data_IF_377508747892
#
_entry.id   IF_377508747892
#
_cell.length_a   1.000
_cell.length_b   1.000
_cell.length_c   1.000
_cell.angle_alpha   90.00
_cell.angle_beta   90.00
_cell.angle_gamma   90.00
#
_symmetry.space_group_name_H-M   'P 1'
#
loop_
_entity.id
_entity.type
_entity.pdbx_description
1 polymer ?
#
# COMPACT_ATOMS: atom_id res chain seq x y z
N UNK A 1 28.59 1.53 -5.55
CA UNK A 1 27.80 0.71 -6.18
C UNK A 1 27.40 -0.61 -5.80
N UNK A 2 28.37 -1.01 -5.58
CA UNK A 2 28.80 -2.99 -5.05
C UNK A 2 27.81 -3.00 -3.52
N UNK A 3 27.28 -2.35 -2.88
CA UNK A 3 26.07 -2.54 -1.73
C UNK A 3 25.33 -2.58 -2.18
N UNK A 4 24.73 -1.43 -3.01
CA UNK A 4 23.07 -1.04 -3.47
C UNK A 4 22.69 -2.17 -4.23
N UNK A 5 24.02 -3.00 -5.09
CA UNK A 5 23.07 -4.10 -6.24
C UNK A 5 23.56 -5.40 -5.25
N UNK A 6 23.80 -5.74 -3.96
CA UNK A 6 23.60 -6.59 -3.02
C UNK A 6 22.35 -6.45 -2.70
N UNK A 7 22.34 -5.75 -1.77
CA UNK A 7 20.47 -5.11 -1.36
C UNK A 7 19.40 -5.32 -2.36
N UNK A 8 19.39 -4.97 -3.50
CA UNK A 8 18.83 -5.19 -4.19
C UNK A 8 18.18 -6.72 -4.39
N UNK A 9 19.63 -7.66 -4.74
CA UNK A 9 19.52 -8.79 -4.78
C UNK A 9 18.95 -9.75 -3.89
N UNK A 10 18.85 -9.48 -2.60
CA UNK A 10 17.91 -9.55 -1.50
C UNK A 10 16.46 -9.27 -1.43
N UNK A 11 16.09 -8.12 -1.89
CA UNK A 11 15.16 -7.86 -1.77
C UNK A 11 14.18 -8.49 -2.99
N UNK A 12 14.92 -8.63 -4.07
CA UNK A 12 14.22 -9.98 -5.13
C UNK A 12 13.82 -10.50 -4.74
N UNK A 13 14.83 -11.52 -3.80
CA UNK A 13 14.93 -12.92 -3.38
C UNK A 13 13.66 -13.08 -2.18
N UNK A 14 13.75 -12.16 -1.34
CA UNK A 14 12.66 -11.64 -0.33
C UNK A 14 11.03 -11.81 -1.17
N UNK A 15 10.98 -10.74 -2.21
CA UNK A 15 9.74 -10.47 -2.44
C UNK A 15 9.09 -11.61 -3.39
N UNK A 16 9.66 -12.60 -4.21
CA UNK A 16 9.45 -13.45 -5.16
C UNK A 16 9.34 -15.04 -4.14
N UNK A 17 9.81 -15.39 -3.06
CA UNK A 17 10.06 -16.03 -2.10
C UNK A 17 8.54 -15.89 -1.36
N UNK A 18 8.82 -14.53 -0.60
CA UNK A 18 7.93 -14.19 0.86
C UNK A 18 7.28 -13.04 0.50
N UNK A 19 7.04 -12.79 -0.99
CA UNK A 19 5.62 -11.95 -1.69
C UNK A 19 5.94 -10.39 -0.74
N UNK A 20 6.96 -10.18 0.02
CA UNK A 20 6.91 -9.09 0.40
C UNK A 20 8.72 -8.70 0.64
N UNK A 21 9.42 -7.30 0.38
CA UNK A 21 10.43 -7.12 0.83
C UNK A 21 10.07 -5.93 1.82
N UNK A 22 11.02 -5.69 2.63
CA UNK A 22 11.66 -4.59 3.41
C UNK A 22 12.84 -3.75 2.69
N UNK A 23 12.69 -2.59 2.33
CA UNK A 23 13.67 -1.60 1.94
C UNK A 23 14.44 -0.42 2.52
N UNK A 24 15.18 0.11 2.54
CA UNK A 24 16.23 0.65 3.36
C UNK A 24 15.48 1.90 3.14
N UNK A 25 15.51 2.69 3.92
CA UNK A 25 15.46 4.72 3.89
C UNK A 25 15.73 5.21 2.29
N UNK A 26 15.18 5.55 1.49
CA UNK A 26 15.05 6.43 0.70
C UNK A 26 14.47 7.72 0.65
N UNK A 27 14.11 8.15 1.36
CA UNK A 27 13.95 9.76 1.47
C UNK A 27 14.33 10.01 3.08
N UNK A 28 14.64 11.35 2.57
CA UNK A 28 14.83 12.28 3.84
C UNK A 28 13.91 12.36 5.00
N UNK A 29 14.16 12.27 6.20
CA UNK A 29 12.99 12.88 7.43
C UNK A 29 12.40 13.75 6.99
N UNK A 30 12.95 15.10 6.39
CA UNK A 30 12.04 16.42 6.33
C UNK A 30 10.92 15.85 4.88
N UNK A 31 11.40 15.49 3.92
CA UNK A 31 10.20 14.90 2.96
C UNK A 31 9.10 13.98 3.82
N UNK A 32 9.49 12.89 4.70
CA UNK A 32 8.68 12.56 5.15
C UNK A 32 7.54 13.46 5.66
N UNK A 33 8.25 14.14 6.95
CA UNK A 33 7.62 15.17 7.45
C UNK A 33 6.54 15.96 6.93
N UNK A 34 7.00 16.61 6.40
CA UNK A 34 6.11 17.36 4.98
C UNK A 34 5.10 16.66 4.33
N UNK A 35 5.41 15.15 4.14
CA UNK A 35 4.26 14.54 3.29
C UNK A 35 3.67 14.37 4.28
N UNK A 36 3.54 14.14 5.53
CA UNK A 36 2.85 13.85 6.34
C UNK A 36 2.02 14.90 6.57
N UNK A 37 2.63 15.68 6.81
CA UNK A 37 1.48 17.06 7.06
C UNK A 37 0.71 17.75 6.07
N UNK A 38 1.04 17.03 4.65
CA UNK A 38 0.30 17.42 3.62
C UNK A 38 -1.01 16.25 3.79
N UNK A 39 -0.76 14.94 3.95
CA UNK A 39 -1.55 14.14 3.90
C UNK A 39 -3.16 14.54 5.11
N UNK A 40 -2.38 15.15 6.01
CA UNK A 40 -3.32 15.61 7.12
C UNK A 40 -3.87 16.76 6.63
N UNK A 41 -3.32 17.32 5.93
CA UNK A 41 -4.17 18.92 5.11
C UNK A 41 -5.23 18.40 4.23
N UNK A 42 -4.79 17.30 3.24
CA UNK A 42 -5.72 16.48 2.58
C UNK A 42 -6.67 15.87 3.55
N UNK A 43 -7.05 15.14 4.40
CA UNK A 43 -7.89 14.81 5.73
C UNK A 43 -8.89 15.97 6.24
N UNK A 44 -8.55 17.19 5.87
CA UNK A 44 -8.92 18.43 6.75
C UNK A 44 -10.13 19.11 5.76
N UNK A 45 -10.11 18.23 4.58
CA UNK A 45 -10.08 19.11 3.12
C UNK A 45 -9.74 20.31 2.85
N UNK A 46 -8.07 20.61 2.98
CA UNK A 46 -7.24 21.71 2.38
C UNK A 46 -6.87 21.02 1.15
N UNK A 47 -7.13 21.26 0.22
CA UNK A 47 -6.47 20.97 -1.65
C UNK A 47 -6.08 21.89 -1.70
N UNK A 48 -4.16 21.51 -1.52
CA UNK A 48 -3.21 23.05 -2.26
C UNK A 48 -3.60 23.02 -3.92
N UNK A 49 -4.52 21.90 -4.67
CA UNK A 49 -4.19 22.11 -6.05
C UNK A 49 -5.18 22.46 -6.73
N UNK A 50 -6.66 22.68 -5.71
CA UNK A 50 -7.56 23.03 -5.92
C UNK A 50 -8.57 21.48 -6.15
N UNK A 51 -7.73 20.31 -6.06
CA UNK A 51 -8.85 18.99 -6.52
C UNK A 51 -8.94 18.14 -5.76
N UNK A 52 -10.47 17.46 -5.38
CA UNK A 52 -10.45 16.65 -4.17
C UNK A 52 -9.96 15.62 -4.49
N UNK A 53 -9.22 14.39 -3.83
CA UNK A 53 -9.19 13.26 -3.67
C UNK A 53 -10.45 12.21 -4.55
N UNK A 54 -10.20 10.89 -4.73
CA UNK A 54 -10.80 10.49 -6.03
C UNK A 54 -12.39 10.03 -4.71
N UNK A 55 -11.94 9.75 -3.59
CA UNK A 55 -12.63 9.07 -2.93
C UNK A 55 -12.30 9.25 -1.55
N UNK A 56 -13.19 8.68 -0.67
CA UNK A 56 -13.14 9.60 0.85
C UNK A 56 -14.19 8.57 1.90
N UNK A 57 -13.11 7.76 2.30
CA UNK A 57 -13.79 6.62 3.33
C UNK A 57 -13.81 6.88 4.58
N UNK A 58 -13.78 8.30 5.03
CA UNK A 58 -13.51 9.38 6.14
C UNK A 58 -14.08 10.52 5.88
N UNK A 59 -15.00 10.85 6.63
CA UNK A 59 -15.53 12.58 6.32
C UNK A 59 -14.87 13.05 7.69
N UNK A 60 -14.66 14.71 7.74
CA UNK A 60 -14.64 15.57 9.02
C UNK A 60 -15.83 15.20 9.71
N UNK A 61 -15.83 15.03 11.51
CA UNK A 61 -17.22 14.75 12.05
C UNK A 61 -16.75 13.13 11.85
N UNK A 62 -16.61 12.36 11.21
CA UNK A 62 -16.49 10.89 11.67
C UNK A 62 -16.36 10.64 12.74
N UNK A 63 -16.31 9.09 13.26
CA UNK A 63 -15.71 8.99 14.66
C UNK A 63 -14.11 8.66 14.66
N UNK A 64 -13.40 9.11 15.09
CA UNK A 64 -12.00 9.52 15.21
C UNK A 64 -11.08 8.17 15.58
N UNK A 65 -12.03 7.29 15.75
CA UNK A 65 -10.95 5.44 16.08
C UNK A 65 -11.34 4.93 15.20
N UNK A 66 -12.21 5.28 13.72
CA UNK A 66 -11.87 4.64 12.64
C UNK A 66 -10.28 4.76 12.03
N UNK A 67 -10.05 3.59 11.30
CA UNK A 67 -9.00 4.55 10.01
C UNK A 67 -9.30 5.46 9.60
N UNK A 68 -8.70 5.99 8.75
CA UNK A 68 -8.94 7.07 7.80
C UNK A 68 -8.35 7.18 6.66
N UNK A 69 -8.98 6.47 5.35
CA UNK A 69 -8.52 6.08 4.23
C UNK A 69 -9.16 7.20 3.12
N UNK A 70 -8.13 7.85 2.76
CA UNK A 70 -8.65 8.72 1.04
C UNK A 70 -8.19 8.15 -0.08
N UNK A 71 -8.31 8.08 -1.24
CA UNK A 71 -8.30 7.36 -2.30
C UNK A 71 -7.34 8.50 -3.26
N UNK A 72 -6.37 8.31 -3.92
CA UNK A 72 -5.36 9.06 -4.44
C UNK A 72 -5.11 10.53 -3.88
N UNK A 73 -4.94 11.17 -3.20
CA UNK A 73 -4.56 11.71 -2.56
C UNK A 73 -3.39 13.20 -3.12
N UNK A 74 -2.48 12.20 -3.97
CA UNK A 74 -1.91 12.84 -4.91
C UNK A 74 -2.18 13.77 -5.88
N UNK A 75 -3.37 13.89 -6.25
CA UNK A 75 -4.24 14.65 -6.98
C UNK A 75 -4.44 16.00 -6.08
N UNK A 76 -4.48 15.82 -4.94
CA UNK A 76 -5.01 16.87 -3.54
C UNK A 76 -3.91 17.92 -3.54
N UNK A 77 -2.45 17.29 -3.30
CA UNK A 77 -0.90 17.81 -3.09
C UNK A 77 -0.11 17.07 -3.73
N UNK A 78 1.13 18.64 -3.96
CA UNK A 78 1.82 18.30 -4.78
C UNK A 78 2.81 17.97 -3.71
N UNK A 79 2.98 17.82 -2.74
CA UNK A 79 3.73 17.38 -1.51
C UNK A 79 3.76 15.83 -1.92
N UNK A 80 2.57 15.47 -1.50
CA UNK A 80 2.02 14.39 -1.82
C UNK A 80 2.17 13.58 -3.12
N UNK A 81 2.27 14.12 -4.40
CA UNK A 81 2.47 13.94 -5.58
C UNK A 81 4.15 13.66 -6.08
N UNK A 82 4.69 14.68 -5.10
CA UNK A 82 6.39 14.71 -5.39
C UNK A 82 6.80 13.56 -4.64
N UNK A 83 6.33 12.36 -3.56
CA UNK A 83 6.60 11.72 -2.79
C UNK A 83 6.80 10.12 -4.26
N UNK A 84 5.16 10.40 -4.37
CA UNK A 84 5.10 9.23 -5.50
C UNK A 84 5.45 8.78 -6.31
N UNK A 85 5.81 10.04 -6.67
CA UNK A 85 6.23 10.51 -8.19
C UNK A 85 7.83 10.10 -8.56
N UNK A 86 8.55 10.11 -7.12
CA UNK A 86 10.09 10.20 -7.62
C UNK A 86 10.84 9.63 -7.74
N UNK A 87 12.08 10.18 -8.77
CA UNK A 87 12.61 9.34 -10.18
C UNK A 87 13.55 7.45 -9.05
N UNK A 88 14.09 8.53 -7.66
CA UNK A 88 14.52 7.38 -6.92
C UNK A 88 13.88 6.17 -6.64
N UNK A 89 12.54 6.78 -6.74
CA UNK A 89 11.31 5.55 -5.83
C UNK A 89 11.45 4.96 -7.57
N UNK A 90 11.38 5.06 -8.68
CA UNK A 90 10.90 4.89 -9.28
C UNK A 90 12.23 3.43 -9.91
N UNK A 91 13.29 3.87 -9.82
CA UNK A 91 14.62 3.37 -9.86
C UNK A 91 15.07 2.06 -8.70
N UNK A 92 14.90 2.37 -7.78
CA UNK A 92 14.52 1.23 -6.47
C UNK A 92 13.27 -0.06 -7.17
N UNK A 93 12.14 0.60 -7.18
CA UNK A 93 11.33 -0.29 -7.93
C UNK A 93 11.43 -0.88 -9.34
N UNK A 94 12.00 -0.63 -10.15
CA UNK A 94 12.66 -1.26 -11.47
C UNK A 94 13.22 -2.35 -11.57
N UNK A 95 14.26 -2.18 -10.79
CA UNK A 95 15.74 -3.15 -10.28
C UNK A 95 14.89 -4.17 -8.94
N UNK A 96 14.48 -3.70 -8.27
CA UNK A 96 13.69 -4.69 -7.43
C UNK A 96 12.61 -6.06 -8.39
N UNK A 97 11.71 -5.01 -9.23
CA UNK A 97 10.64 -6.01 -9.90
C UNK A 97 11.06 -6.70 -10.76
N UNK A 98 12.24 -6.03 -11.25
CA UNK A 98 13.08 -6.30 -12.81
C UNK A 98 12.21 -5.66 -13.99
N UNK A 99 11.35 -4.44 -13.93
CA UNK A 99 10.64 -4.02 -14.67
C UNK A 99 11.11 -3.13 -15.46
N UNK A 100 10.82 -2.81 -17.07
CA UNK A 100 11.18 -1.52 -17.99
C UNK A 100 10.43 -0.17 -17.65
N UNK A 101 9.27 -0.87 -17.29
CA UNK A 101 8.02 0.40 -16.83
C UNK A 101 7.55 0.63 -15.40
N UNK A 102 7.48 1.33 -14.64
CA UNK A 102 7.13 1.80 -13.37
C UNK A 102 6.04 2.66 -13.22
N UNK A 103 4.78 2.80 -13.22
CA UNK A 103 3.61 3.00 -13.41
C UNK A 103 2.87 3.13 -12.11
N UNK A 104 2.70 4.55 -11.47
CA UNK A 104 1.60 4.59 -10.33
C UNK A 104 0.44 4.40 -11.26
N UNK A 105 -0.49 3.16 -10.92
CA UNK A 105 -1.95 3.51 -11.63
C UNK A 105 -2.97 4.09 -10.22
N UNK A 106 -3.00 4.04 -8.97
CA UNK A 106 -3.59 4.44 -7.52
C UNK A 106 -3.14 4.67 -6.70
N UNK A 107 -3.23 5.40 -5.63
CA UNK A 107 -2.62 5.54 -4.36
C UNK A 107 -3.87 6.01 -3.21
N UNK A 108 -3.03 5.73 -2.17
CA UNK A 108 -4.52 5.86 -0.84
C UNK A 108 -3.33 6.64 0.81
N UNK A 109 -3.58 7.62 1.28
CA UNK A 109 -3.33 7.72 2.59
C UNK A 109 -4.03 6.71 3.86
N UNK A 110 -3.16 6.43 4.61
CA UNK A 110 -3.94 5.35 5.39
C UNK A 110 -3.22 6.23 7.03
N UNK A 111 -4.66 7.01 7.88
CA UNK A 111 -3.97 7.23 8.83
C UNK A 111 -4.76 6.34 10.15
N UNK A 112 -4.13 5.62 11.17
CA UNK A 112 -4.31 4.82 11.82
C UNK A 112 -4.69 5.37 13.44
N UNK A 113 -5.88 5.91 13.76
CA UNK A 113 -5.45 6.50 15.02
C UNK A 113 -5.49 5.38 16.10
N UNK A 114 -4.68 6.46 17.52
CA UNK A 114 -4.11 5.82 18.57
C UNK A 114 -5.64 5.66 19.24
N UNK A 115 -5.11 4.67 20.40
CA UNK A 115 -5.81 4.12 21.11
C UNK A 115 -7.63 2.92 21.50
N UNK A 116 -6.36 1.92 20.40
CA UNK A 116 -6.74 0.40 20.42
C UNK A 116 -8.53 0.70 19.68
N UNK A 117 -8.88 -0.52 19.85
CA UNK A 117 -10.59 -1.14 18.96
C UNK A 117 -10.21 -1.43 17.98
N UNK A 118 -11.16 -2.35 18.06
CA UNK A 118 -11.61 -3.27 16.81
C UNK A 118 -11.75 -2.78 15.30
N UNK A 119 -12.21 -1.31 15.31
CA UNK A 119 -12.77 -0.01 14.22
C UNK A 119 -11.45 0.03 13.61
N UNK A 120 -10.08 0.05 14.65
CA UNK A 120 -9.00 0.33 14.05
C UNK A 120 -8.14 -0.94 12.90
N UNK A 121 -8.97 -1.74 12.79
CA UNK A 121 -8.71 -3.27 12.32
C UNK A 121 -8.59 -2.84 10.70
N UNK A 122 -7.72 -3.81 9.76
CA UNK A 122 -8.11 -4.06 8.21
C UNK A 122 -7.73 -5.62 8.61
N UNK A 123 -8.96 -6.02 7.77
CA UNK A 123 -9.07 -7.52 7.69
C UNK A 123 -8.01 -8.26 6.82
N UNK A 124 -7.77 -9.47 6.68
CA UNK A 124 -7.05 -10.46 6.00
C UNK A 124 -7.70 -10.14 4.90
N UNK A 125 -6.53 -9.43 3.63
CA UNK A 125 -7.01 -9.30 2.37
C UNK A 125 -5.75 -9.78 1.41
N UNK A 126 -5.98 -9.88 0.01
CA UNK A 126 -5.13 -9.50 -1.12
C UNK A 126 -5.71 -8.43 -1.62
N UNK A 127 -4.88 -7.58 -2.23
CA UNK A 127 -4.61 -6.46 -2.99
C UNK A 127 -5.69 -6.39 -4.50
N UNK A 128 -4.83 -7.50 -5.07
CA UNK A 128 -5.82 -7.89 -6.25
C UNK A 128 -7.07 -8.39 -6.16
N UNK A 129 -7.33 -8.34 -4.74
CA UNK A 129 -9.25 -9.19 -5.22
C UNK A 129 -10.56 -7.87 -4.97
N UNK A 130 -9.68 -6.90 -4.86
CA UNK A 130 -10.05 -5.23 -5.43
C UNK A 130 -10.04 -4.55 -6.62
N UNK A 131 -8.96 -5.26 -7.34
CA UNK A 131 -8.83 -4.93 -8.48
C UNK A 131 -8.70 -5.80 -10.02
N UNK A 132 -9.99 -6.26 -9.91
CA UNK A 132 -10.63 -7.45 -11.20
C UNK A 132 -10.27 -7.07 -12.20
N UNK A 133 -9.81 -5.53 -12.65
CA UNK A 133 -8.99 -4.91 -14.51
C UNK A 133 -8.24 -5.62 -15.00
N UNK A 134 -7.14 -6.13 -13.44
CA UNK A 134 -5.29 -6.41 -13.51
C UNK A 134 -5.59 -7.85 -13.58
N UNK A 135 -4.61 -8.28 -14.49
CA UNK A 135 -3.79 -9.86 -14.09
C UNK A 135 -3.21 -9.64 -12.87
N UNK A 136 -2.77 -10.62 -11.91
CA UNK A 136 -1.91 -10.80 -11.19
C UNK A 136 -0.80 -10.79 -11.00
N UNK A 137 -0.24 -10.78 -12.50
CA UNK A 137 1.53 -10.59 -12.95
C UNK A 137 1.17 -9.11 -12.94
N UNK A 138 2.35 -8.66 -12.36
CA UNK A 138 3.32 -7.21 -13.00
C UNK A 138 2.19 -5.59 -12.23
N UNK A 139 1.46 -6.43 -10.82
CA UNK A 139 0.59 -5.07 -10.01
C UNK A 139 1.27 -5.39 -8.38
N UNK A 140 1.71 -4.86 -7.72
CA UNK A 140 2.20 -4.76 -6.60
C UNK A 140 1.79 -3.79 -6.19
N UNK A 141 1.93 -3.32 -4.92
CA UNK A 141 1.94 -1.95 -3.65
C UNK A 141 3.43 -2.19 -2.84
N UNK A 142 3.79 -0.77 -2.75
CA UNK A 142 4.65 -0.32 -1.84
C UNK A 142 4.07 0.84 -0.73
N UNK A 143 4.36 -0.13 0.41
CA UNK A 143 3.68 1.12 1.93
C UNK A 143 4.42 1.46 2.17
N UNK A 144 4.40 3.11 2.37
CA UNK A 144 5.55 4.31 2.60
C UNK A 144 5.22 4.41 4.26
N UNK A 145 6.42 4.87 5.39
CA UNK A 145 6.36 4.82 6.75
C UNK A 145 6.36 6.19 6.48
N UNK A 146 5.32 6.99 6.91
CA UNK A 146 5.13 8.01 7.25
C UNK A 146 5.15 8.78 8.67
N UNK A 147 4.87 7.79 9.66
CA UNK A 147 5.80 7.56 11.17
C UNK A 147 6.27 6.63 11.39
N UNK A 148 7.36 6.58 12.54
CA UNK A 148 7.59 5.23 12.44
C UNK A 148 6.52 3.98 13.18
N UNK A 149 6.94 2.74 12.90
CA UNK A 149 5.80 1.74 13.23
C UNK A 149 6.79 0.55 13.94
N UNK A 150 5.72 0.73 15.60
CA UNK A 150 6.36 -0.42 16.39
C UNK A 150 5.54 -1.39 16.11
N UNK A 151 5.76 -2.62 17.21
CA UNK A 151 4.88 -3.63 17.57
C UNK A 151 3.66 -3.35 17.67
N UNK A 152 3.55 -2.62 18.55
CA UNK A 152 1.99 -1.45 19.36
C UNK A 152 1.26 -1.46 18.29
N UNK A 153 2.07 -0.12 17.27
CA UNK A 153 1.37 0.08 16.39
C UNK A 153 0.35 0.16 15.47
N UNK A 154 -0.14 -1.39 15.75
CA UNK A 154 -0.67 -1.74 14.86
C UNK A 154 -0.32 -2.03 13.36
N UNK A 155 0.75 -2.64 13.19
CA UNK A 155 1.97 -2.57 11.82
C UNK A 155 1.03 -3.77 11.04
N UNK A 156 1.60 -3.12 9.32
CA UNK A 156 1.00 -4.25 8.80
C UNK A 156 1.39 -5.60 8.85
N UNK A 157 0.67 -6.60 8.50
CA UNK A 157 1.31 -7.82 8.89
C UNK A 157 0.80 -9.34 7.90
N UNK A 158 2.17 -9.66 7.06
CA UNK A 158 1.84 -10.41 5.94
C UNK A 158 2.12 -11.91 6.71
N UNK A 159 1.41 -12.60 5.60
CA UNK A 159 1.03 -14.16 5.23
C UNK A 159 2.39 -14.61 4.65
N UNK A 160 4.06 -14.86 4.96
CA UNK A 160 4.73 -15.33 3.91
C UNK A 160 4.29 -15.95 3.22
N UNK A 161 4.66 -15.66 1.76
CA UNK A 161 4.43 -16.74 0.55
C UNK A 161 3.33 -16.90 0.52
N UNK A 162 1.91 -16.18 0.61
CA UNK A 162 0.55 -16.84 0.59
C UNK A 162 0.39 -16.43 -0.90
N UNK A 163 1.03 -15.15 -1.55
CA UNK A 163 0.97 -14.82 -3.05
C UNK A 163 1.08 -15.81 -3.74
N UNK A 164 1.14 -16.82 -3.65
CA UNK A 164 0.99 -18.47 -4.25
C UNK A 164 0.11 -19.39 -3.99
N UNK A 165 -0.74 -19.08 -2.76
CA UNK A 165 -2.30 -20.06 -2.61
C UNK A 165 -3.10 -19.65 -3.56
N UNK A 166 -3.81 -20.57 -4.11
CA UNK A 166 -5.07 -20.08 -4.47
C UNK A 166 -6.13 -19.53 -3.26
N UNK A 167 -7.23 -18.57 -3.69
CA UNK A 167 -7.83 -17.66 -3.47
C UNK A 167 -8.55 -18.42 -1.90
N UNK A 168 -8.29 -17.86 -0.71
CA UNK A 168 -9.49 -18.86 0.19
C UNK A 168 -10.58 -17.27 0.57
N UNK A 169 -11.59 -18.00 0.93
CA UNK A 169 -13.50 -17.44 0.66
C UNK A 169 -13.50 -16.78 2.29
N UNK A 170 -14.17 -15.98 2.11
CA UNK A 170 -14.28 -15.02 3.48
C UNK A 170 -13.30 -14.56 4.49
N UNK A 171 -11.94 -13.63 4.19
CA UNK A 171 -11.29 -12.97 3.67
C UNK A 171 -11.60 -11.35 3.41
N UNK A 172 -11.38 -10.57 3.71
CA UNK A 172 -12.25 -9.11 3.82
C UNK A 172 -11.26 -8.21 4.82
N UNK A 173 -10.80 -6.67 3.64
CA UNK A 173 -10.26 -5.83 4.29
C UNK A 173 -11.04 -5.18 5.53
N UNK A 174 -12.02 -5.21 4.86
CA UNK A 174 -13.79 -4.62 5.83
C UNK A 174 -13.97 -5.50 6.70
N UNK A 175 -14.23 -6.60 6.52
CA UNK A 175 -14.36 -7.04 7.89
C UNK A 175 -13.36 -6.68 8.37
N UNK A 176 -13.63 -6.17 10.24
CA UNK A 176 -12.79 -5.98 11.36
C UNK A 176 -12.87 -7.13 12.47
N UNK A 177 -13.53 -8.31 12.11
CA UNK A 177 -12.91 -9.55 12.71
C UNK A 177 -12.39 -10.21 12.34
N UNK A 178 -11.13 -9.71 12.31
CA UNK A 178 -9.81 -10.44 12.50
C UNK A 178 -9.85 -11.75 12.79
N UNK A 179 -9.97 -12.18 14.00
CA UNK A 179 -10.07 -13.42 14.62
C UNK A 179 -11.02 -14.40 13.86
N UNK A 180 -12.19 -14.11 13.58
CA UNK A 180 -12.95 -15.26 12.80
C UNK A 180 -12.33 -15.46 11.15
N UNK A 181 -11.45 -14.32 10.99
CA UNK A 181 -10.70 -14.63 9.59
C UNK A 181 -8.92 -15.51 9.93
N UNK A 182 -8.54 -15.51 11.15
CA UNK A 182 -7.95 -16.09 11.69
C UNK A 182 -7.81 -17.69 11.88
N UNK A 183 -9.34 -17.52 12.12
CA UNK A 183 -9.48 -19.43 11.75
C UNK A 183 -10.21 -19.78 10.34
N UNK A 184 -10.61 -19.10 9.81
CA UNK A 184 -10.40 -19.58 8.22
C UNK A 184 -9.02 -20.20 7.73
N UNK A 185 -8.39 -18.92 8.00
CA UNK A 185 -6.70 -19.22 7.70
C UNK A 185 -6.30 -20.64 8.02
N UNK A 186 -6.48 -20.58 9.33
CA UNK A 186 -6.00 -22.01 10.23
C UNK A 186 -7.03 -23.31 9.73
N UNK A 187 -8.13 -23.18 9.65
CA UNK A 187 -8.92 -24.28 8.86
C UNK A 187 -7.93 -24.92 7.14
N UNK A 188 -7.76 -23.79 6.36
CA UNK A 188 -7.48 -24.33 5.75
C UNK A 188 -5.62 -24.32 4.95
N UNK A 189 -5.01 -23.75 5.76
CA UNK A 189 -3.84 -23.30 5.77
C UNK A 189 -2.69 -24.11 7.04
N UNK A 190 -2.05 -24.66 7.14
CA UNK A 190 -1.04 -25.55 8.08
C UNK A 190 0.65 -24.73 7.85
N UNK A 191 1.19 -24.64 8.91
CA UNK A 191 2.57 -24.10 9.30
C UNK A 191 2.94 -22.93 8.10
N UNK A 192 1.90 -22.03 8.25
CA UNK A 192 2.20 -20.51 7.80
C UNK A 192 2.78 -19.27 8.74
N UNK A 193 3.89 -18.88 8.13
CA UNK A 193 4.46 -17.60 8.91
C UNK A 193 4.01 -16.41 9.19
N UNK A 194 3.44 -15.68 9.66
CA UNK A 194 3.42 -13.99 9.55
C UNK A 194 4.14 -13.24 10.72
N UNK A 195 4.58 -12.13 9.20
CA UNK A 195 5.37 -11.07 9.61
C UNK A 195 5.25 -9.90 9.37
N UNK A 196 5.01 -9.09 10.73
CA UNK A 196 4.80 -7.52 10.67
C UNK A 196 6.19 -7.03 9.94
N UNK A 197 5.40 -6.14 9.45
CA UNK A 197 6.08 -5.07 9.15
C UNK A 197 6.99 -3.97 9.99
N UNK A 198 7.89 -3.92 10.87
CA UNK A 198 8.24 -3.28 11.93
C UNK A 198 8.89 -2.41 11.43
N UNK A 199 9.20 -0.88 10.80
CA UNK A 199 9.80 -0.33 10.46
C UNK A 199 9.82 1.33 10.02
N UNK A 200 11.00 2.01 10.44
CA UNK A 200 10.87 3.24 11.25
C UNK A 200 10.30 4.10 9.63
N UNK A 201 10.24 5.75 9.87
CA UNK A 201 9.71 6.53 9.04
C UNK A 201 10.45 6.98 7.61
N UNK A 202 10.31 7.13 7.00
CA UNK A 202 10.50 7.32 5.88
C UNK A 202 11.66 5.53 5.23
N UNK A 203 11.58 4.77 5.53
CA UNK A 203 11.19 3.43 5.00
C UNK A 203 10.22 2.75 4.47
N UNK A 204 10.27 2.15 3.50
CA UNK A 204 9.20 1.11 2.68
C UNK A 204 8.83 -0.23 2.78
N UNK A 205 8.13 -1.08 2.55
CA UNK A 205 7.82 -2.48 1.90
C UNK A 205 7.16 -2.78 0.73
N UNK A 206 7.47 -3.64 0.38
CA UNK A 206 7.14 -3.77 -1.37
C UNK A 206 6.68 -5.21 -1.34
N UNK A 207 4.89 -5.42 -1.34
CA UNK A 207 4.62 -6.42 -1.50
C UNK A 207 3.68 -6.75 -2.64
N UNK A 208 3.95 -7.96 -3.19
CA UNK A 208 2.87 -8.97 -4.13
C UNK A 208 1.42 -8.85 -3.89
N UNK A 209 1.07 -7.83 -4.85
CA UNK A 209 -0.75 -7.78 -4.91
C UNK A 209 -1.77 -8.84 -4.45
N UNK A 210 -1.20 -10.00 -4.64
CA UNK A 210 -1.81 -11.50 -4.03
C UNK A 210 -1.16 -11.80 -2.89
N UNK A 211 -0.40 -11.49 -2.13
CA UNK A 211 -0.25 -11.74 -0.98
C UNK A 211 -1.13 -11.10 0.46
N UNK A 212 -1.56 -12.17 1.04
CA UNK A 212 -2.58 -12.09 2.32
C UNK A 212 -1.73 -10.87 3.48
N UNK A 213 -2.71 -10.24 3.86
CA UNK A 213 -2.02 -9.06 4.66
C UNK A 213 -3.40 -8.53 5.24
N UNK A 214 -2.72 -8.13 6.49
CA UNK A 214 -4.26 -7.59 7.42
C UNK A 214 -3.34 -6.24 8.19
N UNK A 215 -4.19 -6.01 9.20
CA UNK A 215 -3.31 -4.88 10.22
C UNK A 215 -4.24 -4.84 11.81
N UNK A 216 -3.92 -5.13 12.45
CA UNK A 216 -4.62 -5.28 13.79
C UNK A 216 -4.87 -3.48 14.43
N UNK A 217 -5.28 -3.49 15.77
CA UNK A 217 -5.83 -2.21 16.18
C UNK A 217 -4.39 -1.56 16.46
N UNK A 218 -4.72 -0.03 16.51
CA UNK A 218 -3.27 0.75 17.13
C UNK A 218 -3.33 1.14 18.54
N UNK A 219 -2.05 0.11 19.76
CA UNK A 219 -2.85 0.57 20.83
C UNK A 219 -1.62 1.05 21.64
N UNK A 220 -0.91 1.90 20.30
CA UNK A 220 0.10 3.17 20.66
C UNK A 220 -0.58 4.36 21.00
N UNK A 221 0.05 5.12 21.96
CA UNK A 221 -0.24 6.55 22.10
C UNK A 221 -0.01 7.87 20.65
N UNK A 222 0.07 6.93 19.75
CA UNK A 222 0.60 8.26 18.32
C UNK A 222 -0.24 7.03 17.18
N UNK A 223 -0.41 8.20 16.46
CA UNK A 223 -1.07 7.58 15.05
C UNK A 223 -0.15 6.78 14.11
N UNK A 224 -0.34 5.80 13.52
CA UNK A 224 0.30 5.26 12.63
C UNK A 224 -0.26 5.57 11.44
N UNK A 225 0.61 6.24 10.78
CA UNK A 225 0.42 7.22 9.48
C UNK A 225 1.05 6.55 7.85
N UNK A 226 0.82 5.84 6.91
CA UNK A 226 1.59 5.63 5.65
C UNK A 226 0.97 6.10 4.46
N UNK A 227 1.46 6.18 3.52
CA UNK A 227 0.97 5.99 1.57
C UNK A 227 0.89 4.39 1.45
N UNK A 228 0.42 4.10 1.00
CA UNK A 228 -0.52 2.61 -0.08
C UNK A 228 -0.05 3.51 -1.40
N UNK A 229 0.55 2.82 -2.26
CA UNK A 229 0.81 2.97 -3.65
C UNK A 229 0.99 2.22 -4.27
N UNK A 230 -0.06 1.75 -5.38
CA UNK A 230 -0.38 0.91 -6.45
C UNK A 230 0.25 1.06 -7.19
N UNK A 231 1.04 0.14 -8.01
CA UNK A 231 1.89 -0.15 -9.23
C UNK A 231 1.46 -0.77 -10.21
N UNK A 232 2.00 -0.76 -11.49
CA UNK A 232 1.84 -1.72 -12.69
C UNK A 232 3.40 -1.32 -13.34
N UNK A 233 3.71 -2.52 -14.35
CA UNK A 233 5.27 -2.76 -14.45
C UNK A 233 4.63 -3.26 -16.51
N UNK A 234 5.46 -3.26 -16.45
CA UNK A 234 5.07 -3.78 -18.14
C UNK A 234 5.06 -5.21 -18.44
N UNK A 235 4.86 -5.89 -17.57
CA UNK A 235 4.14 -7.22 -17.43
C UNK A 235 2.78 -7.20 -17.29
N UNK A 236 2.06 -6.05 -16.68
CA UNK A 236 1.04 -6.33 -16.24
C UNK A 236 -0.27 -6.46 -17.22
N UNK A 237 -0.96 -6.84 -17.56
CA UNK A 237 -2.19 -6.89 -18.36
C UNK A 237 -3.74 -6.59 -18.18
N UNK A 238 -4.06 -5.85 -18.57
CA UNK A 238 -5.64 -4.99 -18.55
C UNK A 238 -6.75 -6.66 -18.57
N UNK A 239 -7.40 -6.29 -17.76
CA UNK A 239 -8.35 -7.38 -17.95
C UNK A 239 -9.68 -6.64 -18.41
N UNK A 240 -10.77 -7.16 -19.15
CA UNK A 240 -11.40 -6.52 -19.47
C UNK A 240 -12.81 -6.92 -18.58
N UNK A 241 -13.46 -6.10 -17.56
CA UNK A 241 -14.36 -6.49 -17.04
C UNK A 241 -16.13 -5.71 -17.65
N UNK A 242 -16.97 -6.20 -16.89
CA UNK A 242 -18.28 -5.45 -17.12
C UNK A 242 -18.46 -4.73 -15.56
N UNK A 243 -19.43 -3.49 -15.84
CA UNK A 243 -19.81 -2.97 -14.75
C UNK A 243 -19.33 -1.69 -14.47
N UNK A 244 -19.24 -1.16 -13.14
CA UNK A 244 -18.77 0.55 -13.20
C UNK A 244 -17.94 0.33 -12.76
N UNK A 245 -16.40 -0.69 -13.21
CA UNK A 245 -14.92 -0.60 -13.18
C UNK A 245 -14.72 -0.92 -14.94
N UNK A 246 -15.53 -1.21 -15.75
CA UNK A 246 -15.45 -1.32 -17.36
C UNK A 246 -14.38 -0.40 -17.49
N UNK A 247 -14.54 0.76 -17.27
CA UNK A 247 -13.54 1.79 -17.95
C UNK A 247 -12.61 2.76 -17.19
N UNK A 248 -12.64 1.86 -15.64
CA UNK A 248 -11.14 2.02 -14.70
C UNK A 248 -10.05 2.41 -15.53
N UNK A 249 -9.73 1.54 -16.15
CA UNK A 249 -8.31 1.55 -17.19
C UNK A 249 -7.85 2.72 -18.23
N UNK A 250 -9.14 2.89 -19.08
CA UNK A 250 -9.17 3.83 -19.81
C UNK A 250 -9.29 5.03 -19.27
N UNK A 251 -10.13 5.33 -18.62
CA UNK A 251 -10.04 6.68 -17.83
C UNK A 251 -9.19 7.36 -17.04
N UNK A 252 -8.06 6.15 -16.64
CA UNK A 252 -7.13 6.91 -15.85
C UNK A 252 -5.43 6.48 -16.12
N UNK A 253 -5.41 5.08 -16.06
CA UNK A 253 -4.17 4.60 -16.84
C UNK A 253 -3.47 5.74 -17.96
N UNK A 254 -3.80 6.10 -18.61
CA UNK A 254 -3.62 6.98 -19.83
C UNK A 254 -3.58 8.20 -19.15
N UNK A 255 -3.96 8.94 -18.44
CA UNK A 255 -3.98 10.49 -18.04
C UNK A 255 -2.67 10.41 -17.08
N UNK A 256 -1.36 10.31 -17.65
CA UNK A 256 -0.28 10.65 -16.51
C UNK A 256 -0.62 11.70 -15.59
N UNK A 257 -0.70 12.29 -15.38
CA UNK A 257 -1.47 13.42 -14.43
C UNK A 257 -2.09 12.75 -13.41
N UNK A 258 -3.02 11.87 -13.43
CA UNK A 258 -3.34 10.59 -12.73
C UNK A 258 -2.66 9.80 -12.37
N UNK A 259 -2.10 9.23 -12.93
CA UNK A 259 -1.49 7.52 -13.35
C UNK A 259 0.27 7.79 -13.74
N UNK A 260 0.90 8.27 -13.02
CA UNK A 260 2.15 8.85 -13.90
C UNK A 260 3.27 7.77 -14.03
N UNK A 261 3.69 7.94 -15.16
CA UNK A 261 4.87 6.16 -15.46
C UNK A 261 6.04 7.43 -14.84
N UNK A 262 6.66 6.72 -13.64
CA UNK A 262 7.82 7.24 -12.89
C UNK A 262 9.02 6.83 -13.42
N UNK A 263 8.89 5.66 -13.87
CA UNK A 263 10.44 5.15 -14.72
C UNK A 263 9.80 4.22 -15.70
N UNK A 264 11.05 4.16 -16.63
CA UNK A 264 10.86 4.35 -17.84
C UNK A 264 12.54 3.85 -18.47
N UNK A 265 12.71 2.60 -18.84
CA UNK A 265 13.98 1.96 -19.67
C UNK A 265 14.01 1.71 -21.12
#
# INVERSE_FOLDING_TARGET
MVGILKEIKIYQKELNNNGICIISKIFSDEKIVRTRKAVWDVIQGNYETGIEPEERFWNIGDNPKNIIKIDKPHLSNDTIRKLITSPVLGHYLSEITKSNIIQVWHSQSIWKPPGGGIKGNAGWHRDIQYWPFWSLEGVFTAWIALTDVGKDSGPVRFILGSHKWSNLKGLDFFDKNIDAQDEIIYKNKKNYTIKSSIINKGQLSIHNSGIYHSSKENISDKPRVGMVVHFSTDKARSIRVKGRLSNYIEKNLDDKNICPIIYKS
#
